data_IF_523888078934
#
_entry.id   IF_523888078934
#
_cell.length_a   1.000
_cell.length_b   1.000
_cell.length_c   1.000
_cell.angle_alpha   90.00
_cell.angle_beta   90.00
_cell.angle_gamma   90.00
#
_symmetry.space_group_name_H-M   'P 1'
#
loop_
_entity.id
_entity.type
_entity.pdbx_description
1 polymer ?
#
# COMPACT_ATOMS: atom_id res chain seq x y z
N UNK A 1 19.78 3.71 0.96
CA UNK A 1 19.09 4.82 1.72
C UNK A 1 17.42 4.76 1.72
N UNK A 2 16.66 4.48 2.94
CA UNK A 2 15.47 4.01 2.78
C UNK A 2 14.79 5.71 2.52
N UNK A 3 13.81 5.58 1.32
CA UNK A 3 13.41 6.72 0.99
C UNK A 3 14.18 7.87 0.28
N UNK A 4 13.44 8.31 -0.89
CA UNK A 4 14.40 9.31 -1.31
C UNK A 4 13.36 10.39 -2.08
N UNK A 5 13.63 11.44 -1.79
CA UNK A 5 12.65 12.76 -2.80
C UNK A 5 13.47 12.87 -4.27
N UNK A 6 12.81 12.79 -4.91
CA UNK A 6 12.83 13.01 -6.35
C UNK A 6 12.59 14.80 -6.35
N UNK A 7 13.52 15.50 -6.94
CA UNK A 7 13.58 16.83 -7.18
C UNK A 7 13.80 17.19 -9.27
N UNK A 8 13.00 18.34 -8.62
CA UNK A 8 13.12 19.35 -9.99
C UNK A 8 12.19 18.25 -11.31
N UNK A 9 11.27 17.52 -10.91
CA UNK A 9 10.56 16.51 -11.32
C UNK A 9 9.16 16.79 -11.61
N UNK A 10 8.42 16.67 -12.38
CA UNK A 10 6.93 16.96 -12.33
C UNK A 10 6.28 15.78 -13.46
N UNK A 11 5.55 14.74 -12.79
CA UNK A 11 4.53 13.51 -12.80
C UNK A 11 3.70 14.09 -14.10
N UNK A 12 3.47 13.63 -15.03
CA UNK A 12 2.86 13.69 -16.07
C UNK A 12 2.33 12.34 -16.53
N UNK A 13 1.02 12.55 -17.26
CA UNK A 13 -0.20 11.38 -17.62
C UNK A 13 1.01 10.23 -18.36
N UNK A 14 1.73 11.29 -19.70
CA UNK A 14 2.26 10.86 -20.76
C UNK A 14 3.82 11.15 -20.35
N UNK A 15 4.67 10.32 -19.65
CA UNK A 15 6.20 10.74 -19.22
C UNK A 15 6.84 10.20 -20.32
N UNK A 16 8.17 10.50 -20.76
CA UNK A 16 8.92 9.97 -20.98
C UNK A 16 9.11 8.27 -20.26
N UNK A 17 9.44 7.27 -21.83
CA UNK A 17 9.83 5.84 -21.75
C UNK A 17 10.91 6.81 -20.77
N UNK A 18 12.05 6.79 -20.51
CA UNK A 18 13.74 6.96 -20.13
C UNK A 18 13.50 7.77 -18.83
N UNK A 19 12.13 7.97 -18.25
CA UNK A 19 12.10 8.83 -16.98
C UNK A 19 10.93 7.78 -16.16
N UNK A 20 10.06 6.55 -16.73
CA UNK A 20 9.76 5.36 -15.99
C UNK A 20 10.77 4.74 -16.04
N UNK A 21 11.76 4.33 -16.88
CA UNK A 21 12.75 3.27 -15.86
C UNK A 21 13.74 3.82 -15.19
N UNK A 22 14.24 5.71 -15.14
CA UNK A 22 14.97 5.90 -13.90
C UNK A 22 14.04 5.57 -12.86
N UNK A 23 12.98 6.40 -13.26
CA UNK A 23 11.86 5.97 -11.94
C UNK A 23 12.04 4.40 -11.00
N UNK A 24 11.24 3.79 -11.90
CA UNK A 24 11.44 2.28 -11.43
C UNK A 24 13.07 1.32 -10.88
N UNK A 25 14.06 2.51 -11.61
CA UNK A 25 15.06 2.17 -11.09
C UNK A 25 15.48 2.66 -9.47
N UNK A 26 14.98 4.07 -9.32
CA UNK A 26 15.20 4.61 -8.06
C UNK A 26 14.14 3.91 -6.60
N UNK A 27 13.02 3.70 -7.35
CA UNK A 27 12.21 3.08 -6.62
C UNK A 27 12.62 1.38 -6.21
N UNK A 28 13.39 0.66 -6.98
CA UNK A 28 13.93 -0.16 -6.68
C UNK A 28 14.66 -0.10 -5.76
N UNK A 29 15.57 1.07 -5.75
CA UNK A 29 16.86 1.00 -5.05
C UNK A 29 16.31 1.75 -3.34
N UNK A 30 15.50 2.55 -3.78
CA UNK A 30 14.98 3.49 -1.61
C UNK A 30 14.02 3.27 -1.59
N UNK A 31 12.83 2.25 -2.44
CA UNK A 31 12.02 1.70 -2.03
C UNK A 31 10.69 2.94 -1.95
N UNK A 32 11.24 3.84 -1.31
CA UNK A 32 9.80 5.39 -1.14
C UNK A 32 10.34 5.82 -1.77
N UNK A 33 9.43 6.61 -2.73
CA UNK A 33 9.94 7.61 -3.24
C UNK A 33 8.90 9.10 -3.35
N UNK A 34 9.39 10.09 -2.78
CA UNK A 34 8.82 11.37 -2.54
C UNK A 34 8.67 12.68 -3.70
N UNK A 35 7.68 12.82 -4.23
CA UNK A 35 7.49 13.81 -5.51
C UNK A 35 6.41 14.90 -4.68
N UNK A 36 7.30 16.10 -4.51
CA UNK A 36 6.30 17.43 -3.83
C UNK A 36 5.85 18.49 -4.80
N UNK A 37 5.21 18.91 -4.78
CA UNK A 37 4.47 20.40 -5.66
C UNK A 37 4.22 19.59 -6.52
N UNK A 38 3.36 18.34 -6.77
CA UNK A 38 2.71 18.17 -7.96
C UNK A 38 1.86 18.17 -8.09
N UNK A 39 1.23 19.14 -9.53
CA UNK A 39 0.27 19.39 -10.20
C UNK A 39 -0.90 18.42 -11.03
N UNK A 40 -1.15 17.44 -10.39
CA UNK A 40 -1.63 16.06 -10.70
C UNK A 40 -3.37 16.08 -10.56
N UNK A 41 -4.35 15.63 -11.33
CA UNK A 41 -5.73 15.38 -11.17
C UNK A 41 -5.81 13.62 -10.97
N UNK A 42 -7.09 13.03 -11.12
CA UNK A 42 -7.14 11.76 -11.06
C UNK A 42 -7.05 11.32 -12.00
N UNK A 43 -7.18 11.57 -13.33
CA UNK A 43 -6.86 11.13 -14.88
C UNK A 43 -5.20 11.04 -14.68
N UNK A 44 -4.58 12.15 -14.15
CA UNK A 44 -3.16 11.84 -14.46
C UNK A 44 -2.63 10.94 -13.24
N UNK A 45 -3.13 10.75 -12.15
CA UNK A 45 -2.73 9.94 -11.26
C UNK A 45 -3.02 8.29 -11.87
N UNK A 46 -4.02 8.08 -12.15
CA UNK A 46 -4.24 6.76 -12.93
C UNK A 46 -3.70 6.70 -14.23
N UNK A 47 -3.12 7.39 -15.52
CA UNK A 47 -2.71 7.82 -16.61
C UNK A 47 -1.26 7.23 -15.96
N UNK A 48 -0.16 7.84 -14.94
CA UNK A 48 0.44 7.84 -14.52
C UNK A 48 1.32 6.42 -13.88
N UNK A 49 0.20 6.01 -13.47
CA UNK A 49 0.13 4.45 -12.44
C UNK A 49 0.02 3.65 -13.07
N UNK A 50 -0.22 3.57 -14.71
CA UNK A 50 -0.37 2.48 -15.44
C UNK A 50 0.76 2.00 -15.87
N UNK A 51 1.74 2.70 -15.65
CA UNK A 51 2.90 2.58 -16.45
C UNK A 51 3.74 1.44 -15.45
N UNK A 52 3.23 1.35 -14.04
CA UNK A 52 4.07 0.63 -13.46
C UNK A 52 3.23 -0.61 -13.34
N UNK A 53 1.96 -0.80 -13.78
CA UNK A 53 1.62 -2.28 -14.05
C UNK A 53 0.04 -1.85 -14.32
N UNK A 54 -1.06 -3.02 -13.74
CA UNK A 54 -2.71 -3.07 -13.93
C UNK A 54 -2.71 -2.76 -12.60
N UNK A 55 -3.44 -1.61 -12.72
CA UNK A 55 -4.06 -1.35 -11.31
C UNK A 55 -5.22 -2.30 -10.85
N UNK A 56 -5.32 -2.36 -9.95
CA UNK A 56 -6.37 -2.85 -8.45
C UNK A 56 -7.39 -2.14 -8.40
N UNK A 57 -8.43 -2.47 -7.89
CA UNK A 57 -9.63 -2.00 -8.05
C UNK A 57 -9.71 -2.56 -6.61
N UNK A 58 -9.77 -1.80 -5.76
CA UNK A 58 -10.19 -2.21 -3.97
C UNK A 58 -11.86 -2.90 -3.73
N UNK A 59 -11.53 -3.54 -2.79
CA UNK A 59 -12.65 -4.39 -2.32
C UNK A 59 -14.00 -3.14 -1.89
N UNK A 60 -13.52 -2.48 -1.35
CA UNK A 60 -14.29 -1.25 -0.44
C UNK A 60 -14.81 0.00 -1.44
N UNK A 61 -15.47 -0.55 -2.45
CA UNK A 61 -16.31 0.00 -3.78
C UNK A 61 -16.88 1.67 -3.02
N UNK A 62 -17.50 1.44 -2.03
CA UNK A 62 -18.43 2.55 -1.56
C UNK A 62 -17.52 3.82 -1.48
N UNK A 63 -15.89 3.55 -1.10
CA UNK A 63 -14.83 4.51 -0.75
C UNK A 63 -13.63 4.89 -2.79
N UNK A 64 -14.29 4.67 -3.99
CA UNK A 64 -13.86 4.38 -4.80
C UNK A 64 -14.32 5.81 -5.86
N UNK A 65 -13.26 6.54 -6.28
CA UNK A 65 -13.58 7.24 -7.17
C UNK A 65 -14.69 7.07 -8.26
N UNK A 66 -15.62 7.82 -8.72
CA UNK A 66 -16.66 7.72 -9.28
C UNK A 66 -16.00 7.50 -10.74
N UNK A 67 -15.40 8.48 -11.43
CA UNK A 67 -14.77 8.50 -12.41
C UNK A 67 -13.26 7.55 -12.79
N UNK A 68 -12.47 7.66 -11.76
CA UNK A 68 -11.72 6.73 -11.88
C UNK A 68 -11.52 5.37 -10.48
N UNK A 69 -12.32 4.26 -10.86
CA UNK A 69 -12.56 3.58 -9.92
C UNK A 69 -11.36 2.71 -9.37
N UNK A 70 -10.31 2.85 -10.06
CA UNK A 70 -8.97 2.48 -9.75
C UNK A 70 -8.50 3.36 -8.48
N UNK A 71 -8.87 4.38 -7.99
CA UNK A 71 -8.81 5.08 -6.82
C UNK A 71 -9.77 4.85 -5.69
N UNK A 72 -9.16 4.88 -4.80
CA UNK A 72 -9.09 4.84 -3.25
C UNK A 72 -8.90 5.94 -2.47
N UNK A 73 -10.12 6.51 -2.31
CA UNK A 73 -9.95 7.66 -1.08
C UNK A 73 -9.70 7.42 0.30
N UNK A 74 -8.33 7.77 0.92
CA UNK A 74 -8.07 7.78 1.89
C UNK A 74 -8.32 8.93 2.92
N UNK A 75 -9.32 9.19 3.43
CA UNK A 75 -10.20 10.28 3.98
C UNK A 75 -11.42 10.44 5.37
N UNK A 76 -11.29 10.74 6.08
CA UNK A 76 -12.04 11.00 7.27
C UNK A 76 -13.34 12.32 6.80
N UNK A 77 -12.92 12.65 6.09
CA UNK A 77 -14.19 13.97 5.53
C UNK A 77 -15.43 13.45 5.37
N UNK A 78 -16.62 14.29 5.79
CA UNK A 78 -17.45 13.84 5.52
C UNK A 78 -18.05 14.72 4.79
N UNK A 79 -18.63 14.31 3.58
CA UNK A 79 -19.66 15.28 2.66
C UNK A 79 -21.52 14.42 2.79
N UNK A 80 -22.46 15.66 3.14
CA UNK A 80 -23.92 15.47 3.58
C UNK A 80 -24.11 14.38 4.60
N UNK A 81 -22.94 14.04 5.41
CA UNK A 81 -23.21 13.03 6.36
C UNK A 81 -22.91 11.79 6.16
N UNK A 82 -21.79 11.98 5.05
CA UNK A 82 -21.55 10.59 4.66
C UNK A 82 -19.72 10.76 4.12
N UNK A 83 -19.16 9.62 5.08
CA UNK A 83 -17.53 9.46 4.82
C UNK A 83 -17.70 9.08 2.83
N UNK A 84 -16.65 10.31 2.73
CA UNK A 84 -16.01 10.11 1.96
C UNK A 84 -14.90 9.03 1.46
N UNK A 85 -13.85 8.59 2.59
CA UNK A 85 -12.60 8.00 1.96
C UNK A 85 -13.09 7.12 3.36
N UNK A 86 -12.29 5.35 3.24
CA UNK A 86 -12.29 4.47 4.23
C UNK A 86 -11.31 4.65 5.58
N UNK A 87 -10.88 5.77 5.64
CA UNK A 87 -10.32 6.40 7.19
C UNK A 87 -11.38 6.72 8.36
N UNK A 88 -11.01 6.24 9.21
CA UNK A 88 -12.00 6.58 10.71
C UNK A 88 -11.39 7.73 11.26
N UNK A 89 -11.54 7.98 12.21
CA UNK A 89 -10.70 9.11 12.82
C UNK A 89 -9.40 8.18 14.23
N UNK A 90 -9.44 7.09 14.02
CA UNK A 90 -8.61 6.38 14.58
C UNK A 90 -7.38 6.06 14.01
N UNK A 91 -5.83 5.57 14.63
CA UNK A 91 -4.88 5.84 14.12
C UNK A 91 -4.93 4.30 13.18
N UNK A 92 -4.43 3.88 12.18
CA UNK A 92 -4.56 2.86 11.20
C UNK A 92 -3.13 1.87 11.14
N UNK A 93 -2.81 1.24 12.30
CA UNK A 93 -1.76 0.23 12.31
C UNK A 93 -0.95 0.08 11.25
N UNK A 94 0.01 -0.67 11.81
CA UNK A 94 1.25 -0.80 10.24
C UNK A 94 0.48 -2.22 9.60
N UNK A 95 0.79 -2.07 8.32
CA UNK A 95 0.28 -3.31 7.28
C UNK A 95 0.76 -2.79 6.01
N UNK A 96 0.30 -3.80 4.92
CA UNK A 96 0.37 -3.95 3.59
C UNK A 96 -0.63 -4.00 2.45
N UNK A 97 -0.24 -3.21 1.80
CA UNK A 97 -1.80 -2.86 0.95
C UNK A 97 -2.28 -3.94 0.58
N UNK A 98 -2.99 -4.28 0.25
CA UNK A 98 -3.69 -5.26 -0.51
C UNK A 98 -3.15 -6.78 -0.39
N UNK A 99 -2.05 -7.52 0.59
CA UNK A 99 -1.76 -8.07 0.87
C UNK A 99 -2.62 -9.41 1.05
N UNK A 100 -3.95 -9.40 0.96
CA UNK A 100 -5.04 -10.10 1.22
C UNK A 100 -5.45 -10.70 -0.48
N UNK A 101 -4.56 -10.06 -1.02
CA UNK A 101 -4.99 -10.75 -2.36
C UNK A 101 -3.85 -11.67 -2.81
N UNK A 102 -4.48 -12.67 -3.80
CA UNK A 102 -3.53 -13.77 -4.71
C UNK A 102 -2.24 -13.44 -4.67
N UNK A 103 -2.11 -11.96 -5.81
CA UNK A 103 -1.28 -11.31 -6.82
C UNK A 103 -1.42 -10.08 -5.96
N UNK A 104 -0.65 -9.97 -4.43
CA UNK A 104 -0.66 -8.08 -4.03
C UNK A 104 0.09 -7.26 -5.19
N UNK A 105 -0.30 -6.07 -4.52
CA UNK A 105 -0.35 -4.75 -5.67
C UNK A 105 1.96 -4.66 -5.43
N UNK A 106 2.14 -4.79 -6.58
CA UNK A 106 3.88 -4.23 -6.47
C UNK A 106 3.84 -2.72 -5.86
N UNK A 107 3.38 -1.99 -5.89
CA UNK A 107 2.95 -1.07 -4.92
C UNK A 107 1.85 0.15 -4.88
N UNK A 108 1.94 0.97 -3.86
CA UNK A 108 0.99 2.24 -4.14
C UNK A 108 1.49 3.79 -4.49
N UNK A 109 0.43 4.29 -4.53
CA UNK A 109 0.94 5.50 -5.21
C UNK A 109 -0.16 6.58 -4.48
N UNK A 110 0.27 7.11 -3.21
CA UNK A 110 -0.63 8.40 -2.58
C UNK A 110 -0.31 9.72 -3.18
N UNK A 111 -1.63 10.53 -3.34
CA UNK A 111 -1.39 11.48 -3.78
C UNK A 111 -2.29 12.21 -2.26
N UNK A 112 -1.62 13.32 -1.64
CA UNK A 112 -2.67 14.40 -1.21
C UNK A 112 -2.85 15.17 -1.54
N UNK A 113 -4.13 15.68 -1.47
CA UNK A 113 -5.06 16.34 -1.98
C UNK A 113 -5.51 17.75 -0.55
N UNK A 114 -5.41 17.15 0.22
CA UNK A 114 -6.00 18.26 1.49
C UNK A 114 -4.94 17.50 2.68
N UNK A 115 -4.41 18.29 3.68
CA UNK A 115 -3.08 17.62 4.41
C UNK A 115 -3.81 18.59 5.90
N UNK A 116 -3.75 17.47 6.67
CA UNK A 116 -4.23 18.74 7.82
C UNK A 116 -3.04 19.61 8.47
N UNK A 117 -2.98 20.95 8.78
CA UNK A 117 -2.14 22.05 9.49
C UNK A 117 -0.93 20.75 10.53
N UNK A 118 -1.53 20.33 11.33
CA UNK A 118 -0.75 19.50 12.50
C UNK A 118 -0.77 17.83 11.77
N UNK A 119 -0.02 17.05 12.40
CA UNK A 119 -0.40 15.80 12.56
C UNK A 119 -0.46 14.67 11.12
N UNK A 120 -1.07 13.46 10.78
CA UNK A 120 -1.73 12.56 10.08
C UNK A 120 -0.77 12.29 9.39
N UNK A 121 0.77 12.15 9.70
CA UNK A 121 1.39 11.48 9.27
C UNK A 121 1.43 9.86 8.60
N UNK A 122 2.31 9.76 7.68
CA UNK A 122 1.75 8.28 7.07
C UNK A 122 3.50 7.87 7.51
N UNK A 123 3.71 7.16 8.09
CA UNK A 123 4.79 6.15 8.39
C UNK A 123 5.37 4.85 7.64
N UNK A 124 6.28 5.00 7.22
CA UNK A 124 6.87 3.73 6.34
C UNK A 124 8.30 2.58 7.32
N UNK A 125 8.02 1.56 6.46
CA UNK A 125 9.51 0.51 7.19
C UNK A 125 9.75 0.23 5.83
N UNK A 126 11.09 -0.26 6.00
CA UNK A 126 11.75 -1.02 5.40
C UNK A 126 11.76 -2.32 5.95
N UNK A 127 10.96 -3.15 4.65
CA UNK A 127 10.95 -4.39 5.35
C UNK A 127 11.76 -5.68 5.30
N UNK A 128 12.87 -5.35 4.61
CA UNK A 128 14.10 -5.78 4.08
C UNK A 128 14.99 -5.68 5.00
N UNK A 129 15.14 -4.38 5.60
CA UNK A 129 16.39 -4.02 6.52
C UNK A 129 16.17 -5.00 7.83
N UNK A 130 14.65 -4.71 7.86
CA UNK A 130 13.79 -5.15 9.18
C UNK A 130 13.94 -6.76 9.43
N UNK A 131 13.84 -7.51 7.93
CA UNK A 131 14.45 -9.17 8.05
C UNK A 131 16.46 -9.22 8.17
N UNK A 132 16.70 -8.03 7.23
CA UNK A 132 18.01 -8.19 7.57
C UNK A 132 18.59 -8.35 9.32
N UNK A 133 18.17 -7.39 10.04
CA UNK A 133 18.14 -7.27 11.98
C UNK A 133 17.72 -8.62 12.26
N UNK A 134 16.94 -9.53 11.72
CA UNK A 134 16.44 -10.67 12.88
C UNK A 134 17.54 -11.69 12.91
N UNK A 135 17.53 -12.48 14.54
CA UNK A 135 18.32 -12.44 14.74
C UNK A 135 18.52 -14.25 13.72
N UNK A 136 19.40 -15.26 13.56
CA UNK A 136 19.30 -15.93 12.43
C UNK A 136 18.41 -17.43 13.22
N UNK A 137 18.50 -17.51 14.27
CA UNK A 137 17.51 -18.24 14.52
C UNK A 137 16.32 -17.92 14.65
N UNK A 138 15.38 -16.61 14.33
CA UNK A 138 14.29 -16.22 14.18
C UNK A 138 14.27 -16.21 12.70
N UNK A 139 14.90 -16.15 11.51
CA UNK A 139 14.91 -16.57 10.41
C UNK A 139 14.50 -17.75 9.80
N UNK A 140 15.22 -18.76 10.32
CA UNK A 140 15.41 -20.21 10.19
C UNK A 140 13.57 -20.56 10.95
N UNK A 141 13.57 -20.37 11.51
CA UNK A 141 11.98 -20.58 12.27
C UNK A 141 10.59 -19.86 11.12
N UNK A 142 10.59 -18.55 10.49
CA UNK A 142 10.28 -17.90 9.59
C UNK A 142 10.21 -18.70 7.87
N UNK A 143 11.29 -19.53 8.00
CA UNK A 143 11.70 -20.13 6.67
C UNK A 143 10.63 -21.52 6.10
N UNK A 144 10.31 -20.84 4.74
CA UNK A 144 8.81 -21.69 4.29
C UNK A 144 7.16 -21.47 5.27
N UNK A 145 7.62 -20.69 6.39
CA UNK A 145 6.23 -20.64 6.76
C UNK A 145 5.27 -19.61 6.69
N UNK A 146 4.20 -19.75 6.71
CA UNK A 146 3.21 -18.71 6.10
C UNK A 146 2.46 -18.12 6.64
N UNK A 147 1.70 -17.02 6.53
CA UNK A 147 0.96 -16.41 7.18
C UNK A 147 -0.45 -16.28 6.78
N UNK A 148 -1.45 -16.21 7.51
CA UNK A 148 -2.88 -16.05 6.98
C UNK A 148 -3.47 -14.62 6.79
N UNK A 149 -3.70 -14.24 5.68
CA UNK A 149 -3.99 -12.87 5.24
C UNK A 149 -5.83 -12.55 5.20
N UNK A 150 -6.08 -12.06 6.44
CA UNK A 150 -7.64 -11.80 6.32
C UNK A 150 -7.52 -10.57 6.15
N UNK A 151 -8.80 -10.28 4.88
CA UNK A 151 -9.12 -8.50 4.76
C UNK A 151 -10.45 -8.47 5.98
N UNK A 152 -11.27 -9.19 6.36
CA UNK A 152 -11.99 -9.11 7.68
C UNK A 152 -10.98 -9.26 8.77
N UNK A 153 -10.59 -9.70 9.10
CA UNK A 153 -9.38 -9.15 10.30
C UNK A 153 -9.11 -7.90 10.41
N UNK A 154 -8.36 -7.55 9.50
CA UNK A 154 -7.57 -6.36 9.01
C UNK A 154 -9.04 -5.36 9.25
N UNK A 155 -10.18 -5.18 8.36
CA UNK A 155 -11.35 -4.95 8.66
C UNK A 155 -12.38 -4.67 10.00
N UNK A 156 -11.58 -5.34 11.22
CA UNK A 156 -11.87 -5.39 12.09
C UNK A 156 -12.24 -3.82 12.70
N UNK A 157 -10.83 -3.41 12.53
CA UNK A 157 -10.52 -1.67 12.80
C UNK A 157 -11.28 -0.71 12.33
N UNK A 158 -11.89 -0.96 11.48
CA UNK A 158 -13.22 -0.11 10.79
C UNK A 158 -14.49 -0.40 11.27
N UNK A 159 -14.63 1.08 11.32
CA UNK A 159 -16.31 0.92 12.02
C UNK A 159 -17.72 1.07 11.00
N UNK A 160 -17.27 0.31 9.74
CA UNK A 160 -18.31 0.04 8.53
C UNK A 160 -17.77 -1.81 7.77
N UNK A 161 -18.08 -2.57 8.49
CA UNK A 161 -18.19 -4.23 8.08
C UNK A 161 -18.13 -4.19 6.67
N UNK A 162 -18.15 -5.24 6.07
CA UNK A 162 -17.74 -5.77 5.11
C UNK A 162 -19.27 -6.72 4.65
N UNK A 163 -19.76 -6.65 3.47
CA UNK A 163 -20.66 -7.08 2.95
C UNK A 163 -20.46 -8.18 1.86
N UNK A 164 -21.15 -9.24 1.78
CA UNK A 164 -21.01 -10.66 1.21
C UNK A 164 -20.42 -10.51 -0.01
N UNK A 165 -20.70 -9.51 -0.51
CA UNK A 165 -19.79 -9.55 -2.27
C UNK A 165 -18.35 -9.27 -2.28
N UNK A 166 -17.80 -7.91 -1.17
CA UNK A 166 -16.74 -7.63 -0.31
C UNK A 166 -15.61 -8.96 -0.10
N UNK A 167 -16.33 -10.06 0.87
CA UNK A 167 -16.29 -10.79 1.65
C UNK A 167 -15.40 -12.36 0.24
N UNK A 168 -16.38 -12.27 -0.68
CA UNK A 168 -16.36 -13.15 -1.55
C UNK A 168 -15.11 -12.76 -2.63
N UNK A 169 -14.89 -11.50 -2.62
CA UNK A 169 -13.58 -10.94 -3.16
C UNK A 169 -12.42 -10.54 -2.85
N UNK A 170 -12.31 -10.84 -1.41
CA UNK A 170 -11.42 -10.80 -0.37
C UNK A 170 -11.23 -12.34 0.58
N UNK A 171 -11.17 -13.69 0.18
CA UNK A 171 -10.80 -14.79 0.90
C UNK A 171 -9.49 -14.55 1.79
N UNK A 172 -9.92 -15.23 2.78
CA UNK A 172 -8.73 -15.70 3.43
C UNK A 172 -7.51 -16.17 2.36
N UNK A 173 -6.20 -15.75 2.55
CA UNK A 173 -5.36 -16.77 1.54
C UNK A 173 -4.03 -16.62 2.37
N UNK A 174 -2.90 -17.74 2.34
CA UNK A 174 -1.81 -17.99 3.00
C UNK A 174 -0.48 -17.14 1.59
N UNK A 175 0.11 -16.41 2.48
CA UNK A 175 1.23 -15.94 2.06
C UNK A 175 3.11 -16.18 2.63
N UNK A 176 3.74 -16.64 2.04
CA UNK A 176 5.15 -16.82 2.85
C UNK A 176 5.65 -15.55 4.19
N UNK A 177 5.90 -15.99 5.01
CA UNK A 177 6.05 -14.85 5.89
C UNK A 177 7.64 -14.08 5.16
N UNK A 178 8.32 -14.75 4.77
CA UNK A 178 9.54 -14.28 3.97
C UNK A 178 9.44 -14.43 2.84
N UNK A 179 9.65 -13.43 1.91
CA UNK A 179 9.18 -13.20 0.78
C UNK A 179 10.37 -12.50 -0.16
N UNK A 180 10.94 -13.49 -1.00
CA UNK A 180 11.69 -12.35 -1.85
C UNK A 180 11.22 -11.54 -2.77
N UNK A 181 12.18 -10.17 -2.79
CA UNK A 181 11.50 -9.24 -3.60
C UNK A 181 11.87 -9.68 -4.88
N UNK A 182 10.54 -9.05 -6.38
CA UNK A 182 10.81 -10.01 -7.06
C UNK A 182 11.57 -9.19 -8.26
N UNK A 183 12.09 -7.78 -7.94
CA UNK A 183 12.82 -6.92 -9.20
C UNK A 183 14.03 -7.18 -8.71
N UNK A 184 14.43 -6.89 -6.84
CA UNK A 184 15.93 -6.35 -6.73
C UNK A 184 16.07 -7.89 -5.57
N UNK A 185 15.36 -8.81 -5.36
CA UNK A 185 15.79 -10.25 -5.02
C UNK A 185 16.03 -10.37 -2.97
N UNK A 186 16.61 -9.21 -2.58
CA UNK A 186 16.50 -8.86 -0.82
C UNK A 186 15.35 -9.92 -0.37
N UNK A 187 15.47 -10.28 0.72
CA UNK A 187 14.34 -11.30 1.21
C UNK A 187 13.73 -10.03 2.32
N UNK A 188 12.43 -10.21 2.54
CA UNK A 188 11.19 -9.09 3.44
C UNK A 188 10.65 -10.01 3.62
N UNK A 189 9.88 -9.33 5.49
CA UNK A 189 8.49 -10.19 5.70
C UNK A 189 7.50 -9.45 5.53
N UNK A 190 6.49 -10.20 5.38
CA UNK A 190 4.88 -9.70 4.92
C UNK A 190 4.18 -9.03 5.97
N UNK A 191 4.65 -9.79 7.46
CA UNK A 191 3.97 -9.83 8.67
C UNK A 191 4.08 -8.43 9.49
N UNK A 192 3.35 -7.35 9.53
CA UNK A 192 3.44 -6.19 10.69
C UNK A 192 2.53 -6.20 11.55
N UNK A 193 1.62 -7.19 11.88
CA UNK A 193 1.06 -7.83 13.27
C UNK A 193 1.09 -8.71 13.55
N UNK A 194 2.14 -8.83 14.64
CA UNK A 194 1.63 -9.63 15.74
C UNK A 194 0.45 -9.99 16.38
N UNK A 195 -0.60 -10.65 15.66
CA UNK A 195 -1.55 -10.66 16.48
C UNK A 195 -1.03 -11.73 17.57
N UNK A 196 -0.67 -11.65 18.45
CA UNK A 196 -0.23 -12.58 19.85
C UNK A 196 -0.90 -13.79 19.71
N UNK A 197 -0.61 -14.55 19.39
CA UNK A 197 -1.18 -16.54 19.71
C UNK A 197 -0.43 -16.07 20.78
N UNK A 198 -1.56 -16.00 21.60
CA UNK A 198 -1.34 -16.69 23.17
C UNK A 198 -1.29 -18.26 22.99
N UNK A 199 -0.48 -18.55 23.92
CA UNK A 199 0.03 -19.90 24.00
C UNK A 199 -0.91 -20.70 24.18
#
# INVERSE_FOLDING_TARGET
TFGAEVLEFQLTENPLSEDIVAIRELWAEHKLLLFRNQSFNEAGLVGFSRHFGDLEIHVREEYLSQEHPEILYVSNIERNGRRIGILSDNEVGWHYDQIYLPKPAVGSLLMADTLPPEGGNTEFADMCAAWDALPEKTKIRLDGALANQSYEAFNQAYSVPTNNKQKARSPDIHHPIARTHPVTGPVSYTHLRAHETTP
#
